data_IF_913617379217
#
_entry.id   IF_913617379217
#
_cell.length_a   1.000
_cell.length_b   1.000
_cell.length_c   1.000
_cell.angle_alpha   90.00
_cell.angle_beta   90.00
_cell.angle_gamma   90.00
#
_symmetry.space_group_name_H-M   'P 1'
#
loop_
_entity.id
_entity.type
_entity.pdbx_description
1 polymer ?
#
# COMPACT_ATOMS: atom_id res chain seq x y z
N UNK A 1 46.26 0.75 -13.00
CA UNK A 1 45.52 1.70 -12.03
C UNK A 1 43.82 1.57 -11.99
N UNK A 2 43.79 1.21 -10.54
CA UNK A 2 41.92 1.16 -10.50
C UNK A 2 41.28 2.01 -9.33
N UNK A 3 40.60 2.46 -10.48
CA UNK A 3 39.72 4.09 -10.03
C UNK A 3 38.00 3.73 -9.55
N UNK A 4 38.07 4.10 -8.12
CA UNK A 4 36.56 4.09 -7.63
C UNK A 4 36.02 5.54 -7.30
N UNK A 5 34.92 5.47 -7.89
CA UNK A 5 33.68 6.60 -7.69
C UNK A 5 33.12 6.83 -6.19
N UNK A 6 33.42 7.98 -5.74
CA UNK A 6 33.02 7.81 -4.36
C UNK A 6 31.52 8.55 -4.48
N UNK A 7 30.64 9.02 -3.57
CA UNK A 7 29.63 9.62 -3.34
C UNK A 7 30.62 10.81 -2.12
N UNK A 8 30.08 12.14 -2.86
CA UNK A 8 30.34 13.36 -2.05
C UNK A 8 30.46 12.97 -0.13
N UNK A 9 29.64 12.56 -0.32
CA UNK A 9 29.63 12.20 1.80
C UNK A 9 30.16 11.26 2.83
N UNK A 10 31.20 10.44 1.63
CA UNK A 10 31.85 9.75 1.71
C UNK A 10 33.18 9.87 2.30
N UNK A 11 33.10 9.35 3.86
CA UNK A 11 34.66 9.74 4.46
C UNK A 11 35.86 9.02 3.40
N UNK A 12 36.78 9.49 3.10
CA UNK A 12 37.86 9.14 2.64
C UNK A 12 39.26 9.01 4.38
N UNK A 13 40.09 7.78 4.07
CA UNK A 13 40.14 7.15 5.65
C UNK A 13 42.13 7.16 4.71
N UNK A 14 42.19 7.26 3.51
CA UNK A 14 43.41 7.25 3.27
C UNK A 14 43.88 8.58 2.65
N UNK A 15 45.29 9.39 2.28
CA UNK A 15 45.81 10.21 1.87
C UNK A 15 46.36 9.96 0.78
N UNK A 16 46.99 11.17 -0.23
CA UNK A 16 47.40 10.77 -1.30
C UNK A 16 49.26 10.37 -0.90
N UNK A 17 49.70 9.27 -0.80
CA UNK A 17 50.84 8.22 -1.33
C UNK A 17 50.81 7.24 -0.04
N UNK A 18 49.28 7.46 0.30
CA UNK A 18 50.05 6.01 1.63
C UNK A 18 50.13 4.42 0.66
N UNK A 19 50.46 3.57 1.28
CA UNK A 19 50.74 2.17 0.64
C UNK A 19 49.26 1.32 1.25
N UNK A 20 48.62 0.63 0.82
CA UNK A 20 47.55 0.12 0.99
C UNK A 20 47.67 -1.23 0.80
N UNK A 21 47.52 -1.87 1.98
CA UNK A 21 47.77 -3.93 1.72
C UNK A 21 46.04 -4.21 1.26
N UNK A 22 46.01 -5.24 1.38
CA UNK A 22 44.74 -6.17 0.30
C UNK A 22 43.81 -6.19 1.51
N UNK A 23 42.22 -5.69 1.32
CA UNK A 23 41.85 -5.21 2.21
C UNK A 23 41.49 -4.35 3.20
N UNK A 24 42.50 -3.21 2.75
CA UNK A 24 42.91 -1.94 3.92
C UNK A 24 41.14 -1.32 3.43
N UNK A 25 40.90 -0.52 4.33
CA UNK A 25 39.03 0.00 4.21
C UNK A 25 40.25 1.50 3.51
N UNK A 26 39.92 1.89 2.07
CA UNK A 26 39.91 3.15 1.51
C UNK A 26 38.93 4.83 1.81
N UNK A 27 37.83 3.97 2.25
CA UNK A 27 36.49 4.93 2.21
C UNK A 27 35.35 4.33 3.01
N UNK A 28 34.71 4.64 4.00
CA UNK A 28 33.48 4.29 4.75
C UNK A 28 32.26 5.52 4.00
N UNK A 29 31.27 5.12 3.33
CA UNK A 29 30.22 5.73 2.82
C UNK A 29 29.25 5.84 4.26
N UNK A 30 28.92 7.19 4.87
CA UNK A 30 28.38 6.55 5.90
C UNK A 30 26.78 6.11 5.73
N UNK A 31 26.89 4.81 6.45
CA UNK A 31 25.27 4.28 6.30
C UNK A 31 24.38 6.06 6.23
N UNK A 32 24.19 6.15 5.29
CA UNK A 32 22.75 6.74 5.42
C UNK A 32 21.68 6.11 6.48
N UNK A 33 21.41 6.29 7.71
CA UNK A 33 20.88 5.87 8.79
C UNK A 33 19.50 6.79 8.20
N UNK A 34 19.14 5.42 6.88
CA UNK A 34 17.42 6.45 6.54
C UNK A 34 17.30 6.36 7.47
N UNK A 35 16.47 8.11 8.33
CA UNK A 35 15.99 8.23 9.27
C UNK A 35 14.90 7.70 8.75
N UNK A 36 14.67 6.50 9.25
CA UNK A 36 13.29 6.17 9.13
C UNK A 36 12.59 7.13 9.63
N UNK A 37 11.82 7.96 8.80
CA UNK A 37 10.41 9.54 9.21
C UNK A 37 9.71 8.16 9.76
N UNK A 38 9.47 6.90 9.71
CA UNK A 38 8.31 6.01 10.44
C UNK A 38 9.20 5.34 11.59
N UNK A 39 9.10 5.91 12.59
CA UNK A 39 9.25 5.92 13.68
C UNK A 39 8.34 4.97 14.61
N UNK A 40 7.26 5.02 13.71
CA UNK A 40 5.88 3.57 13.82
C UNK A 40 6.44 2.24 13.44
N UNK A 41 7.34 1.91 14.20
CA UNK A 41 7.54 0.63 14.70
C UNK A 41 6.80 0.15 15.81
N UNK A 42 6.45 -1.52 15.46
CA UNK A 42 5.30 -2.04 16.52
C UNK A 42 4.50 -1.62 17.09
N UNK A 43 3.76 -1.64 18.14
CA UNK A 43 2.60 -1.62 18.41
C UNK A 43 1.44 -0.73 17.46
N UNK A 44 2.29 1.10 17.67
CA UNK A 44 1.20 1.84 16.90
C UNK A 44 1.05 1.65 14.97
N UNK A 45 1.99 0.46 14.41
CA UNK A 45 2.04 0.33 13.16
C UNK A 45 0.49 -0.68 13.28
N UNK A 46 0.87 -1.57 14.26
CA UNK A 46 -0.33 -2.06 13.98
C UNK A 46 -1.89 -1.43 14.33
N UNK A 47 -1.50 -0.72 14.80
CA UNK A 47 -2.90 0.00 15.12
C UNK A 47 -3.42 0.87 14.23
N UNK A 48 -2.17 1.25 13.16
CA UNK A 48 -2.12 2.35 12.01
C UNK A 48 -2.86 1.27 11.21
N UNK A 49 -2.67 -0.18 11.06
CA UNK A 49 -3.12 -1.26 10.03
C UNK A 49 -4.71 -1.63 10.13
N UNK A 50 -4.96 -1.58 11.62
CA UNK A 50 -6.25 -1.66 12.10
C UNK A 50 -7.13 -0.44 12.16
N UNK A 51 -6.96 0.65 11.97
CA UNK A 51 -7.63 1.46 11.80
C UNK A 51 -7.70 2.00 10.18
N UNK A 52 -6.65 1.38 9.16
CA UNK A 52 -6.74 1.62 7.57
C UNK A 52 -6.24 2.87 7.82
N UNK A 53 -5.18 3.58 8.13
CA UNK A 53 -4.73 4.95 7.96
C UNK A 53 -4.07 4.96 6.81
N UNK A 54 -4.03 5.98 5.98
CA UNK A 54 -2.96 6.19 4.91
C UNK A 54 -1.22 6.31 5.34
N UNK A 55 -0.08 5.91 5.59
CA UNK A 55 0.65 6.50 6.10
C UNK A 55 1.24 7.87 5.86
N UNK A 56 2.22 7.90 6.57
CA UNK A 56 2.72 9.94 6.10
C UNK A 56 3.79 9.94 4.95
N UNK A 57 4.59 8.38 4.14
CA UNK A 57 5.21 8.74 3.74
C UNK A 57 4.77 7.24 2.54
N UNK A 58 3.54 7.57 1.99
CA UNK A 58 3.08 6.53 0.82
C UNK A 58 3.92 6.44 -0.41
N UNK A 59 4.35 5.17 -0.58
CA UNK A 59 5.52 4.56 -2.05
C UNK A 59 4.15 4.75 -2.48
N UNK A 60 4.59 5.32 -3.86
CA UNK A 60 3.72 5.01 -5.41
C UNK A 60 3.75 3.49 -5.66
N UNK A 61 3.08 3.08 -6.05
CA UNK A 61 2.93 1.21 -6.59
C UNK A 61 2.31 1.48 -8.05
N UNK A 62 2.95 0.31 -9.32
CA UNK A 62 2.46 0.50 -10.44
C UNK A 62 1.04 0.07 -10.22
N UNK A 63 0.07 0.28 -11.06
CA UNK A 63 -1.48 0.26 -11.42
C UNK A 63 -1.41 -1.06 -12.30
N UNK A 64 -0.50 -0.99 -13.65
CA UNK A 64 -0.43 -1.95 -14.42
C UNK A 64 0.46 -2.90 -14.32
N UNK A 65 0.84 -3.84 -15.51
CA UNK A 65 1.87 -4.99 -15.57
C UNK A 65 2.58 -4.03 -16.64
N UNK A 66 3.96 -4.10 -17.05
CA UNK A 66 4.34 -3.36 -17.93
C UNK A 66 5.93 -2.49 -17.74
N UNK A 67 6.30 -2.69 -18.95
CA UNK A 67 7.74 -1.77 -18.70
C UNK A 67 8.06 -0.37 -18.40
N UNK A 68 9.01 -0.11 -17.60
CA UNK A 68 9.18 1.37 -17.20
C UNK A 68 9.75 2.26 -17.98
N UNK A 69 9.29 3.97 -18.37
CA UNK A 69 10.30 4.31 -18.75
C UNK A 69 10.26 5.61 -18.43
N UNK A 70 11.57 5.92 -18.38
CA UNK A 70 11.78 7.32 -17.59
C UNK A 70 11.45 8.82 -18.91
N UNK A 71 10.48 9.67 -18.61
CA UNK A 71 10.15 10.39 -20.16
C UNK A 71 10.72 11.71 -19.04
N UNK A 72 10.71 12.99 -20.10
CA UNK A 72 11.10 14.19 -19.69
C UNK A 72 10.71 15.11 -18.80
N UNK A 73 11.34 15.57 -17.67
CA UNK A 73 10.67 15.93 -16.55
C UNK A 73 10.14 16.90 -16.31
N UNK A 74 9.07 17.00 -15.77
CA UNK A 74 8.11 17.90 -15.89
C UNK A 74 8.03 18.91 -14.54
N UNK A 75 9.53 20.25 -15.11
CA UNK A 75 9.34 20.98 -13.80
C UNK A 75 10.46 20.64 -12.68
N UNK A 76 9.58 20.53 -11.33
CA UNK A 76 10.83 19.98 -10.09
C UNK A 76 10.18 18.39 -10.08
N UNK A 77 9.19 17.47 -10.74
CA UNK A 77 8.89 16.37 -10.97
C UNK A 77 9.47 15.57 -12.08
N UNK A 78 9.55 14.22 -11.53
CA UNK A 78 10.03 13.26 -12.54
C UNK A 78 8.83 12.68 -13.20
N UNK A 79 9.22 12.15 -14.80
CA UNK A 79 7.78 11.23 -15.21
C UNK A 79 7.96 9.77 -15.60
N UNK A 80 7.34 9.38 -14.88
CA UNK A 80 7.54 7.67 -15.17
C UNK A 80 6.50 7.30 -16.02
N UNK A 81 6.97 6.63 -16.95
CA UNK A 81 5.10 6.01 -17.99
C UNK A 81 5.80 4.42 -17.76
N UNK A 82 4.78 3.68 -17.46
CA UNK A 82 4.60 2.13 -17.74
C UNK A 82 3.61 1.75 -18.78
N UNK A 83 4.58 0.92 -19.59
CA UNK A 83 3.55 0.77 -21.07
C UNK A 83 3.41 -0.88 -20.86
N UNK A 84 1.77 -1.14 -20.61
CA UNK A 84 1.71 -2.85 -20.92
C UNK A 84 2.04 -3.11 -22.28
N UNK A 85 2.07 -4.44 -22.23
CA UNK A 85 2.03 -5.54 -23.76
C UNK A 85 0.62 -5.08 -24.20
N UNK A 86 -0.30 -5.00 -24.17
CA UNK A 86 -1.44 -4.22 -24.95
C UNK A 86 -1.96 -2.69 -25.16
N UNK A 87 -0.63 -1.84 -25.21
CA UNK A 87 -0.72 -0.51 -25.55
C UNK A 87 -1.07 0.22 -24.55
N UNK A 88 -1.67 -0.43 -23.25
CA UNK A 88 -2.33 0.71 -22.32
C UNK A 88 -1.11 1.25 -21.65
N UNK A 89 -0.99 2.59 -21.34
CA UNK A 89 -0.09 3.38 -20.64
C UNK A 89 -0.36 4.10 -19.28
N UNK A 90 0.10 4.21 -18.23
CA UNK A 90 0.13 4.80 -17.07
C UNK A 90 0.93 5.73 -16.68
N UNK A 91 0.85 6.96 -16.53
CA UNK A 91 1.76 8.14 -16.12
C UNK A 91 1.56 8.26 -14.30
N UNK A 92 2.83 8.41 -14.00
CA UNK A 92 2.98 8.87 -12.91
C UNK A 92 4.11 9.86 -12.83
N UNK A 93 3.72 10.87 -12.02
CA UNK A 93 4.37 12.30 -11.63
C UNK A 93 5.22 12.38 -10.48
N UNK A 94 6.27 11.84 -10.05
CA UNK A 94 6.90 11.96 -8.90
C UNK A 94 8.14 13.32 -8.63
N UNK A 95 7.77 13.02 -7.39
CA UNK A 95 8.92 14.52 -6.65
C UNK A 95 9.90 13.92 -6.27
N UNK A 96 10.95 14.71 -7.39
CA UNK A 96 12.34 14.82 -7.31
C UNK A 96 12.83 14.84 -5.38
N UNK A 97 11.95 14.77 -4.88
CA UNK A 97 12.53 14.44 -3.32
C UNK A 97 12.43 13.03 -2.76
N UNK A 98 11.43 11.97 -3.93
CA UNK A 98 11.50 10.94 -3.27
C UNK A 98 12.31 9.94 -4.20
N UNK A 99 12.86 8.78 -3.27
CA UNK A 99 13.96 8.21 -4.41
C UNK A 99 13.11 6.91 -4.59
N UNK A 100 13.30 6.98 -6.17
CA UNK A 100 12.84 5.98 -7.45
C UNK A 100 13.89 4.70 -7.09
N UNK A 101 12.94 3.45 -6.77
CA UNK A 101 13.50 2.06 -6.73
C UNK A 101 13.65 1.34 -8.18
N UNK A 102 13.01 2.04 -8.99
CA UNK A 102 13.24 1.19 -10.35
C UNK A 102 13.98 1.62 -11.44
N UNK A 103 14.54 0.96 -12.14
CA UNK A 103 15.24 1.71 -13.47
C UNK A 103 14.47 1.80 -14.75
N UNK A 104 14.81 2.41 -15.43
CA UNK A 104 14.36 2.48 -17.50
C UNK A 104 14.59 1.09 -18.02
N UNK A 105 13.44 0.72 -18.28
CA UNK A 105 13.53 -0.77 -18.88
C UNK A 105 13.34 -1.76 -18.47
N UNK A 106 12.74 -1.61 -16.71
CA UNK A 106 12.27 -2.42 -16.19
C UNK A 106 10.79 -2.95 -16.18
N UNK A 107 11.06 -4.32 -15.63
CA UNK A 107 9.74 -4.79 -16.17
C UNK A 107 8.80 -4.83 -14.73
N UNK A 108 7.64 -3.88 -14.28
CA UNK A 108 7.41 -3.97 -12.91
C UNK A 108 5.79 -5.06 -13.24
N UNK A 109 4.99 -5.43 -11.69
CA UNK A 109 4.00 -5.60 -11.67
C UNK A 109 2.85 -4.92 -11.37
N UNK A 110 1.80 -5.41 -11.08
CA UNK A 110 0.67 -4.26 -10.49
C UNK A 110 1.08 -4.31 -9.02
N UNK A 111 0.87 -3.35 -8.52
CA UNK A 111 1.04 -3.21 -6.81
C UNK A 111 2.31 -3.38 -6.50
N UNK A 112 3.51 -3.24 -7.25
CA UNK A 112 4.95 -2.83 -7.39
C UNK A 112 5.59 -1.51 -7.17
N UNK A 113 6.16 -1.64 -5.72
CA UNK A 113 6.73 0.17 -5.42
C UNK A 113 7.51 0.28 -6.68
N UNK A 114 7.01 1.63 -7.23
CA UNK A 114 7.86 2.86 -7.53
C UNK A 114 9.02 3.49 -7.19
N UNK A 115 8.30 3.82 -6.02
CA UNK A 115 9.26 5.02 -5.16
C UNK A 115 9.21 3.97 -3.48
N UNK A 116 10.17 5.03 -2.62
CA UNK A 116 10.49 4.55 -1.27
C UNK A 116 8.84 4.53 -0.99
N UNK A 117 8.58 4.14 0.52
CA UNK A 117 7.91 4.34 1.57
C UNK A 117 6.86 3.14 1.60
N UNK A 118 6.15 3.41 2.30
CA UNK A 118 5.03 2.28 2.52
C UNK A 118 3.88 2.20 1.87
N UNK A 119 3.68 1.08 1.15
CA UNK A 119 1.82 1.03 0.88
C UNK A 119 0.88 1.14 1.13
N UNK A 120 0.07 2.30 0.93
CA UNK A 120 -1.19 2.12 1.35
C UNK A 120 -2.32 1.17 1.37
N UNK A 121 -3.10 0.35 2.60
CA UNK A 121 -3.77 -0.86 1.94
C UNK A 121 -4.84 -0.24 1.19
N UNK A 122 -5.33 0.65 0.89
CA UNK A 122 -6.29 0.83 -0.10
C UNK A 122 -6.05 0.99 -1.50
N UNK A 123 -4.51 1.34 -1.60
CA UNK A 123 -4.02 1.00 -2.54
C UNK A 123 -4.00 -0.57 -3.73
N UNK A 124 -3.51 -1.38 -2.60
CA UNK A 124 -3.70 -2.84 -2.22
C UNK A 124 -5.28 -3.14 -2.48
N UNK A 125 -5.97 -2.62 -2.30
CA UNK A 125 -7.36 -3.32 -2.67
C UNK A 125 -7.98 -2.66 -4.15
N UNK A 126 -7.78 -1.41 -4.46
CA UNK A 126 -7.87 -0.88 -5.44
C UNK A 126 -7.52 -2.20 -6.95
N UNK A 127 -6.11 -2.06 -6.73
CA UNK A 127 -4.46 -2.81 -7.10
C UNK A 127 -4.88 -4.03 -7.65
N UNK A 128 -4.73 -4.58 -6.65
CA UNK A 128 -4.96 -6.38 -6.47
C UNK A 128 -5.64 -7.31 -5.86
N UNK A 129 -6.89 -6.06 -5.25
CA UNK A 129 -8.28 -6.86 -4.95
C UNK A 129 -7.86 -7.36 -3.21
N UNK A 130 -9.10 -7.99 -3.03
CA UNK A 130 -9.09 -8.18 -1.36
C UNK A 130 -8.48 -9.28 -0.76
N UNK A 131 -8.36 -10.15 -1.73
CA UNK A 131 -7.33 -11.47 -1.18
C UNK A 131 -5.72 -11.47 -0.93
N UNK A 132 -5.39 -10.00 -2.00
CA UNK A 132 -3.91 -9.68 -1.46
C UNK A 132 -3.68 -8.49 -0.65
N UNK A 133 -4.81 -8.13 -0.26
CA UNK A 133 -4.72 -7.03 1.07
C UNK A 133 -5.00 -7.97 2.09
N UNK A 134 -5.79 -9.21 2.54
CA UNK A 134 -5.97 -10.01 3.14
C UNK A 134 -4.60 -10.45 3.37
N UNK A 135 -3.90 -10.92 2.45
CA UNK A 135 -2.27 -11.08 2.69
C UNK A 135 -1.35 -10.25 3.04
N UNK A 136 -1.49 -9.22 2.92
CA UNK A 136 -0.96 -8.17 2.88
C UNK A 136 -1.09 -7.74 4.57
N UNK A 137 -2.23 -7.40 5.41
CA UNK A 137 -2.55 -7.40 6.51
C UNK A 137 -2.11 -7.97 7.20
N UNK A 138 -2.48 -9.77 7.14
CA UNK A 138 -2.07 -10.79 7.93
C UNK A 138 -0.72 -10.57 8.07
N UNK A 139 0.29 -10.75 7.10
CA UNK A 139 1.91 -10.57 7.06
C UNK A 139 2.40 -9.13 7.92
N UNK A 140 1.53 -8.16 7.75
CA UNK A 140 2.11 -7.21 8.12
C UNK A 140 2.26 -7.10 9.88
N UNK A 141 1.08 -7.18 10.05
CA UNK A 141 0.34 -7.78 11.55
C UNK A 141 1.08 -8.53 12.19
N UNK A 142 1.28 -9.96 11.88
CA UNK A 142 2.35 -10.85 12.04
C UNK A 142 3.54 -10.36 12.55
N UNK A 143 4.29 -9.35 11.51
CA UNK A 143 5.55 -9.64 11.27
C UNK A 143 5.68 -8.48 12.58
N UNK A 144 4.84 -7.55 12.72
CA UNK A 144 5.16 -6.65 14.20
C UNK A 144 4.88 -7.53 15.17
N UNK A 145 4.45 -8.50 15.35
CA UNK A 145 4.19 -9.25 16.98
C UNK A 145 5.58 -9.95 16.85
N UNK A 146 6.18 -10.86 15.76
CA UNK A 146 7.15 -11.75 15.63
C UNK A 146 8.07 -11.13 16.41
N UNK A 147 8.42 -9.87 15.58
CA UNK A 147 9.59 -8.82 15.89
C UNK A 147 9.07 -8.63 17.90
N UNK A 148 8.42 -8.84 18.60
CA UNK A 148 8.03 -8.36 19.84
C UNK A 148 7.99 -9.91 20.57
N UNK A 149 8.67 -10.80 19.81
CA UNK A 149 8.29 -12.41 20.17
C UNK A 149 6.76 -12.90 20.74
N UNK A 150 5.92 -12.00 20.30
CA UNK A 150 4.62 -12.46 20.52
C UNK A 150 4.09 -13.45 19.40
N UNK A 151 3.72 -14.56 19.24
CA UNK A 151 2.97 -15.31 18.39
C UNK A 151 1.62 -15.38 18.63
N UNK A 152 0.85 -14.73 17.41
CA UNK A 152 -0.50 -14.93 17.55
C UNK A 152 -1.05 -15.99 16.31
N UNK A 153 -1.91 -16.49 16.48
CA UNK A 153 -2.49 -17.47 15.46
C UNK A 153 -3.45 -16.21 14.03
N UNK A 154 -2.66 -16.74 12.87
CA UNK A 154 -3.47 -15.76 12.24
C UNK A 154 -5.02 -15.55 11.87
N UNK A 155 -6.10 -16.92 12.41
CA UNK A 155 -7.26 -16.72 12.36
C UNK A 155 -7.88 -15.76 13.20
N UNK A 156 -6.98 -15.12 14.27
CA UNK A 156 -7.86 -13.87 14.68
C UNK A 156 -7.82 -12.20 14.48
N UNK A 157 -6.48 -12.50 13.81
CA UNK A 157 -6.46 -10.85 12.58
C UNK A 157 -6.95 -11.17 11.40
N UNK A 158 -7.00 -12.61 11.06
CA UNK A 158 -8.34 -13.07 9.32
C UNK A 158 -9.76 -12.41 10.06
N UNK A 159 -10.34 -12.42 11.00
CA UNK A 159 -11.28 -12.64 11.48
C UNK A 159 -11.88 -11.08 11.29
N UNK A 160 -11.01 -10.16 12.23
CA UNK A 160 -10.76 -8.47 12.34
C UNK A 160 -10.94 -8.02 10.78
N UNK A 161 -9.76 -8.43 9.80
CA UNK A 161 -9.82 -7.87 8.65
C UNK A 161 -10.99 -8.16 7.72
N UNK A 162 -11.87 -9.68 8.12
CA UNK A 162 -12.84 -9.90 7.55
C UNK A 162 -14.23 -8.98 7.74
N UNK A 163 -13.66 -8.26 8.93
CA UNK A 163 -15.02 -6.98 9.37
C UNK A 163 -14.72 -6.01 8.95
N UNK A 164 -13.54 -5.44 8.97
CA UNK A 164 -12.86 -3.97 7.79
C UNK A 164 -13.58 -4.11 6.46
N UNK A 165 -13.35 -5.18 5.99
CA UNK A 165 -14.00 -5.41 4.02
C UNK A 165 -15.61 -5.60 4.48
N UNK A 166 -15.98 -5.78 5.21
CA UNK A 166 -17.75 -6.14 5.48
C UNK A 166 -18.72 -5.55 4.46
N UNK A 167 -18.07 -4.07 4.04
CA UNK A 167 -19.17 -3.43 3.49
C UNK A 167 -18.57 -3.15 2.02
N UNK A 168 -19.84 -2.67 0.86
CA UNK A 168 -19.61 -1.93 0.34
C UNK A 168 -20.10 -0.54 -0.38
N UNK A 169 -18.97 -0.22 -0.73
CA UNK A 169 -19.73 1.13 -1.57
C UNK A 169 -20.61 1.24 -2.74
N UNK A 170 -21.37 1.61 -3.06
CA UNK A 170 -22.19 2.05 -4.35
C UNK A 170 -22.16 3.18 -5.13
N UNK A 171 -21.62 2.72 -6.15
CA UNK A 171 -21.23 3.16 -7.59
C UNK A 171 -22.48 3.46 -7.90
N UNK A 172 -23.38 2.63 -8.49
CA UNK A 172 -24.37 2.81 -9.55
C UNK A 172 -25.45 2.19 -8.38
N UNK A 173 -26.74 2.75 -8.77
CA UNK A 173 -27.78 2.22 -7.78
C UNK A 173 -28.65 0.88 -8.51
N UNK A 174 -28.55 1.41 -10.16
CA UNK A 174 -29.65 0.34 -10.95
C UNK A 174 -31.07 0.58 -10.60
N UNK A 175 -31.70 -0.47 -10.65
CA UNK A 175 -33.05 -0.30 -10.38
C UNK A 175 -33.48 -0.82 -9.03
N UNK A 176 -31.96 -0.80 -7.78
CA UNK A 176 -32.29 -0.72 -6.29
C UNK A 176 -32.96 0.29 -6.00
N UNK A 177 -33.10 0.57 -4.19
CA UNK A 177 -33.43 1.22 -3.85
C UNK A 177 -32.45 1.83 -3.01
N UNK A 178 -30.76 1.95 -3.56
CA UNK A 178 -29.75 2.17 -2.95
C UNK A 178 -29.78 3.73 -3.59
N UNK A 179 -28.44 4.20 -2.50
CA UNK A 179 -28.31 5.65 -3.00
C UNK A 179 -26.62 5.28 -3.19
N UNK A 180 -26.33 6.10 -4.30
CA UNK A 180 -25.12 6.00 -4.99
C UNK A 180 -24.16 6.66 -4.01
N UNK A 181 -23.26 5.86 -3.66
CA UNK A 181 -22.25 6.64 -2.59
C UNK A 181 -22.53 5.67 -1.04
N UNK A 182 -23.63 5.73 -0.89
CA UNK A 182 -23.99 5.07 0.56
C UNK A 182 -22.58 3.43 0.60
N UNK A 183 -22.47 3.37 1.93
CA UNK A 183 -22.13 2.39 2.49
C UNK A 183 -22.79 1.36 3.13
N UNK A 184 -23.03 -0.03 2.36
CA UNK A 184 -24.01 -1.04 2.71
C UNK A 184 -23.19 -2.55 3.11
N UNK A 185 -23.42 -3.59 3.76
CA UNK A 185 -23.47 -4.61 4.08
C UNK A 185 -23.54 -5.61 2.60
N UNK A 186 -22.11 -6.05 2.89
CA UNK A 186 -22.18 -6.96 1.40
C UNK A 186 -23.61 -8.37 1.44
N UNK A 187 -23.86 -8.39 2.14
CA UNK A 187 -25.17 -9.05 2.45
C UNK A 187 -26.38 -8.92 1.74
N UNK A 188 -26.33 -7.43 2.60
CA UNK A 188 -27.52 -6.82 2.07
C UNK A 188 -27.70 -6.48 0.46
N UNK A 189 -26.35 -5.95 0.17
CA UNK A 189 -26.07 -5.99 -1.17
C UNK A 189 -26.22 -7.00 -2.00
N UNK A 190 -26.31 -8.45 -1.67
CA UNK A 190 -26.41 -9.86 -2.43
C UNK A 190 -27.91 -9.91 -2.30
N UNK A 191 -28.46 -9.71 -1.01
CA UNK A 191 -29.77 -9.98 -1.09
C UNK A 191 -30.81 -8.85 -2.09
N UNK A 192 -30.90 -7.96 -2.21
CA UNK A 192 -31.52 -6.93 -2.91
C UNK A 192 -31.16 -6.82 -4.35
N UNK A 193 -30.00 -7.43 -4.35
CA UNK A 193 -29.41 -7.57 -6.19
C UNK A 193 -30.00 -8.80 -6.66
N UNK A 194 -30.31 -9.79 -5.65
CA UNK A 194 -31.06 -11.46 -5.94
C UNK A 194 -32.08 -10.74 -6.01
N UNK A 195 -32.68 -9.93 -5.42
CA UNK A 195 -34.48 -10.30 -5.68
C UNK A 195 -34.59 -8.82 -6.72
N UNK A 196 -33.51 -7.77 -7.24
CA UNK A 196 -34.01 -7.04 -8.12
C UNK A 196 -33.85 -8.03 -9.63
N UNK A 197 -32.44 -8.67 -9.64
CA UNK A 197 -32.30 -9.85 -10.50
C UNK A 197 -33.94 -10.71 -10.94
N UNK A 198 -34.32 -11.55 -9.90
CA UNK A 198 -35.25 -11.67 -10.36
C UNK A 198 -36.57 -11.37 -10.63
N UNK A 199 -36.75 -10.39 -10.28
CA UNK A 199 -37.76 -9.23 -10.81
C UNK A 199 -37.65 -8.69 -12.89
N UNK A 200 -36.25 -9.03 -12.78
CA UNK A 200 -35.84 -8.85 -14.18
C UNK A 200 -35.37 -7.15 -14.92
N UNK A 201 -34.92 -6.42 -13.46
CA UNK A 201 -34.63 -5.48 -13.00
C UNK A 201 -32.76 -5.39 -13.28
N UNK A 202 -31.99 -4.56 -13.35
CA UNK A 202 -30.74 -4.00 -13.41
C UNK A 202 -30.08 -4.13 -11.73
N UNK A 203 -29.10 -4.80 -11.56
CA UNK A 203 -28.77 -4.73 -10.22
C UNK A 203 -28.12 -3.29 -10.17
N UNK A 204 -27.85 -2.86 -8.72
CA UNK A 204 -26.78 -2.04 -8.60
C UNK A 204 -25.43 -2.86 -8.71
N UNK A 205 -24.17 -1.88 -8.43
CA UNK A 205 -23.18 -1.73 -8.63
C UNK A 205 -22.11 -1.26 -7.83
N UNK A 206 -21.68 -2.25 -7.32
CA UNK A 206 -20.25 -1.34 -6.06
C UNK A 206 -19.43 -2.12 -5.99
N UNK A 207 -18.23 -1.35 -5.13
CA UNK A 207 -16.97 -1.48 -5.09
C UNK A 207 -16.24 -2.18 -3.60
N UNK A 208 -15.62 -2.74 -3.55
CA UNK A 208 -15.12 -3.47 -1.79
C UNK A 208 -14.79 -1.81 -1.11
N UNK A 209 -14.84 -1.94 0.07
CA UNK A 209 -14.16 -0.82 0.30
C UNK A 209 -13.49 -1.30 1.92
N UNK A 210 -12.21 -0.71 2.46
CA UNK A 210 -11.59 -1.00 3.14
C UNK A 210 -12.15 0.31 4.60
N UNK A 211 -12.64 -0.42 5.72
CA UNK A 211 -13.14 0.55 7.01
C UNK A 211 -11.80 0.56 8.21
N UNK A 212 -11.67 0.90 8.87
CA UNK A 212 -11.01 1.10 9.98
C UNK A 212 -11.49 0.30 10.88
N UNK A 213 -11.04 -0.21 11.85
CA UNK A 213 -12.21 -1.39 13.10
C UNK A 213 -13.27 -0.30 13.73
N UNK A 214 -12.75 0.90 13.89
CA UNK A 214 -13.96 1.98 14.59
C UNK A 214 -14.96 2.40 13.67
N UNK A 215 -14.93 2.23 12.51
CA UNK A 215 -15.66 2.32 11.36
C UNK A 215 -16.49 1.59 11.01
N UNK A 216 -16.10 0.20 10.97
CA UNK A 216 -16.84 -0.85 11.29
C UNK A 216 -17.52 -1.57 12.19
N UNK A 217 -16.68 -1.11 13.52
CA UNK A 217 -17.91 -1.31 14.30
C UNK A 217 -18.96 -0.55 14.82
N UNK A 218 -18.97 0.86 14.38
CA UNK A 218 -19.90 1.72 14.53
C UNK A 218 -21.00 1.57 13.48
N UNK A 219 -20.88 1.09 11.93
CA UNK A 219 -21.52 0.84 10.93
C UNK A 219 -22.18 -0.34 10.69
N UNK A 220 -21.73 -1.22 11.76
CA UNK A 220 -22.42 -2.36 11.94
C UNK A 220 -24.08 -2.33 12.70
N UNK A 221 -24.59 -3.81 11.60
CA UNK A 221 -26.57 -4.10 12.43
C UNK A 221 -25.98 -3.71 13.79
N UNK A 222 -25.49 -4.35 14.79
CA UNK A 222 -25.49 -4.56 15.74
C UNK A 222 -25.34 -2.86 16.72
N UNK A 223 -26.41 -2.60 17.35
CA UNK A 223 -26.67 -1.73 18.46
C UNK A 223 -25.94 -1.93 19.63
N UNK A 224 -25.61 -2.97 20.00
CA UNK A 224 -24.29 -3.15 21.21
C UNK A 224 -22.84 -2.74 20.53
N UNK A 225 -22.83 -3.50 19.47
CA UNK A 225 -21.12 -2.97 18.87
C UNK A 225 -21.28 -1.56 18.70
N UNK A 226 -21.55 -0.76 18.39
CA UNK A 226 -21.92 0.53 18.20
C UNK A 226 -21.63 1.75 19.34
N UNK A 227 -22.92 1.06 20.55
CA UNK A 227 -22.62 1.25 21.51
C UNK A 227 -21.51 1.36 22.38
N UNK A 228 -20.68 0.13 22.32
CA UNK A 228 -19.71 -0.15 22.85
C UNK A 228 -18.62 1.12 22.46
N UNK A 229 -18.00 1.02 21.12
CA UNK A 229 -17.69 1.94 20.73
C UNK A 229 -17.82 3.69 21.04
N UNK A 230 -18.39 4.10 21.22
CA UNK A 230 -18.81 5.52 21.93
C UNK A 230 -18.45 6.02 23.09
N UNK A 231 -18.40 4.80 24.16
CA UNK A 231 -17.77 4.90 25.27
C UNK A 231 -16.32 4.88 25.40
#
# INVERSE_FOLDING_TARGET
LIKYSLDPKTAIFVSSGDEVAQADILAKTPKAVAKSKDITGGLPRVSELFEARRPKNTAIVAEIDGVVRFDKPLRSKERIIIQAEDGTTAEYLIEKSRQIQVRDGEFVHAGEKLTDGLISSHDILRILGEKALHYYLISEIQQVYRRQGVAIADKHIEIIVSQMLRQVKIVDSGDTNFITGDMISRTRFKEENERIMRMGGNPAIAEPILLGVTRAAIGSDSVISAASFQE
#
